data_IF_480134740258
#
_entry.id   IF_480134740258
#
_cell.length_a   1.000
_cell.length_b   1.000
_cell.length_c   1.000
_cell.angle_alpha   90.00
_cell.angle_beta   90.00
_cell.angle_gamma   90.00
#
_symmetry.space_group_name_H-M   'P 1'
#
loop_
_entity.id
_entity.type
_entity.pdbx_description
1 polymer ?
#
# COMPACT_ATOMS: atom_id res chain seq x y z
N UNK A 1 -14.69 -8.91 16.21
CA UNK A 1 -13.25 -9.33 15.65
C UNK A 1 -13.78 -10.51 14.81
N UNK A 2 -13.24 -10.70 13.18
CA UNK A 2 -13.17 -11.63 12.30
C UNK A 2 -12.09 -12.50 13.28
N UNK A 3 -12.25 -13.75 13.20
CA UNK A 3 -11.43 -15.32 13.65
C UNK A 3 -10.64 -15.84 12.09
N UNK A 4 -9.59 -14.77 11.96
CA UNK A 4 -8.54 -15.34 11.22
C UNK A 4 -7.55 -16.35 11.35
N UNK A 5 -7.40 -17.17 11.19
CA UNK A 5 -6.40 -18.50 11.29
C UNK A 5 -5.23 -18.47 10.65
N UNK A 6 -4.08 -18.52 10.48
CA UNK A 6 -3.22 -18.04 10.17
C UNK A 6 -2.85 -18.94 8.59
N UNK A 7 -3.54 -20.19 8.46
CA UNK A 7 -3.43 -20.77 7.60
C UNK A 7 -4.48 -20.44 6.22
N UNK A 8 -5.29 -19.89 6.46
CA UNK A 8 -6.35 -18.77 6.00
C UNK A 8 -6.02 -17.35 5.34
N UNK A 9 -4.96 -17.27 5.34
CA UNK A 9 -4.24 -15.72 5.95
C UNK A 9 -3.62 -15.84 4.01
N UNK A 10 -4.24 -15.45 3.18
CA UNK A 10 -3.18 -15.23 1.67
C UNK A 10 -2.56 -13.60 1.74
N UNK A 11 -1.31 -13.55 1.47
CA UNK A 11 -0.80 -12.45 1.29
C UNK A 11 0.06 -12.03 0.27
N UNK A 12 -0.63 -11.13 -0.37
CA UNK A 12 -0.24 -10.48 -1.90
C UNK A 12 0.24 -8.99 -1.31
N UNK A 13 1.55 -9.06 -1.99
CA UNK A 13 2.75 -7.61 -2.31
C UNK A 13 2.97 -7.31 -3.24
N UNK A 14 2.65 -6.26 -3.14
CA UNK A 14 2.05 -5.17 -5.01
C UNK A 14 3.65 -5.18 -5.27
N UNK A 15 4.60 -4.79 -4.57
CA UNK A 15 5.98 -4.72 -5.37
C UNK A 15 7.28 -5.99 -5.93
N UNK A 16 6.64 -6.98 -5.67
CA UNK A 16 7.31 -8.42 -6.10
C UNK A 16 6.04 -8.82 -7.43
N UNK A 17 4.67 -8.38 -7.36
CA UNK A 17 3.72 -8.92 -8.12
C UNK A 17 4.09 -8.03 -9.34
N UNK A 18 4.82 -6.97 -9.96
CA UNK A 18 5.04 -6.78 -10.92
C UNK A 18 6.09 -6.84 -11.86
N UNK A 19 5.53 -7.58 -13.34
CA UNK A 19 6.56 -8.10 -14.20
C UNK A 19 7.60 -6.97 -14.51
N UNK A 20 8.57 -7.19 -14.42
CA UNK A 20 9.67 -6.03 -14.90
C UNK A 20 9.82 -6.32 -16.18
N UNK A 21 10.03 -7.43 -17.07
CA UNK A 21 10.78 -8.50 -18.11
C UNK A 21 9.68 -7.73 -19.21
N UNK A 22 8.56 -7.44 -19.48
CA UNK A 22 7.44 -7.35 -20.32
C UNK A 22 6.62 -5.93 -20.60
N UNK A 23 6.85 -5.27 -20.92
CA UNK A 23 6.13 -4.16 -20.65
C UNK A 23 5.16 -4.05 -20.78
N UNK A 24 4.09 -4.44 -21.80
CA UNK A 24 2.79 -5.00 -21.98
C UNK A 24 2.12 -5.57 -20.54
N UNK A 25 2.97 -6.73 -20.03
CA UNK A 25 2.46 -7.27 -18.97
C UNK A 25 2.09 -6.04 -17.95
N UNK A 26 3.60 -5.61 -17.46
CA UNK A 26 3.92 -4.62 -16.33
C UNK A 26 2.79 -3.66 -16.39
N UNK A 27 2.53 -2.89 -17.76
CA UNK A 27 1.20 -2.47 -17.83
C UNK A 27 -0.33 -2.92 -17.51
N UNK A 28 -0.37 -4.21 -17.65
CA UNK A 28 -1.86 -4.78 -17.45
C UNK A 28 -1.56 -5.03 -15.92
N UNK A 29 -0.36 -5.22 -15.17
CA UNK A 29 -0.41 -5.77 -13.82
C UNK A 29 -0.42 -4.71 -12.86
N UNK A 30 0.18 -3.41 -12.93
CA UNK A 30 0.19 -1.57 -13.06
C UNK A 30 -1.52 -1.49 -13.10
N UNK A 31 -2.55 -1.37 -14.50
CA UNK A 31 -3.27 -1.27 -14.64
C UNK A 31 -4.49 -1.65 -13.44
N UNK A 32 -4.27 -3.22 -13.07
CA UNK A 32 -4.70 -4.14 -12.28
C UNK A 32 -4.45 -3.58 -10.73
N UNK A 33 -3.81 -3.29 -10.39
CA UNK A 33 -3.15 -2.89 -8.79
C UNK A 33 -4.58 -2.49 -8.00
N UNK A 34 -5.17 -1.03 -8.34
CA UNK A 34 -6.70 -1.05 -7.93
C UNK A 34 -7.35 -1.64 -7.39
N UNK A 35 -8.08 -2.97 -8.28
CA UNK A 35 -8.35 -3.66 -8.14
C UNK A 35 -8.32 -5.08 -7.46
N UNK A 36 -6.56 -5.01 -6.96
CA UNK A 36 -6.28 -5.89 -5.90
C UNK A 36 -6.87 -5.35 -4.19
N UNK A 37 -6.58 -3.88 -4.49
CA UNK A 37 -6.25 -3.19 -3.27
C UNK A 37 -7.88 -3.14 -2.72
N UNK A 38 -8.59 -2.99 -3.84
CA UNK A 38 -10.68 -2.94 -3.50
C UNK A 38 -10.81 -4.50 -3.17
N UNK A 39 -10.22 -5.47 -2.92
CA UNK A 39 -10.39 -6.81 -3.01
C UNK A 39 -9.85 -7.65 -1.78
N UNK A 40 -8.90 -6.54 -0.85
CA UNK A 40 -8.40 -7.49 -0.27
C UNK A 40 -8.82 -7.05 1.46
N UNK A 41 -8.99 -7.75 2.54
CA UNK A 41 -9.73 -8.25 3.74
C UNK A 41 -9.18 -6.66 5.07
N UNK A 42 -7.56 -6.78 4.41
CA UNK A 42 -6.88 -5.86 5.37
C UNK A 42 -6.24 -5.20 4.28
N UNK A 43 -5.76 -3.45 4.53
CA UNK A 43 -4.55 -2.94 3.46
C UNK A 43 -3.79 -2.63 4.51
N UNK A 44 -2.58 -2.97 4.17
CA UNK A 44 -0.95 -2.75 5.03
C UNK A 44 0.55 -1.90 4.09
N UNK A 45 0.17 -0.71 4.61
CA UNK A 45 1.85 -0.14 4.35
C UNK A 45 2.73 -0.55 4.57
N UNK A 46 3.72 -1.43 3.96
CA UNK A 46 4.98 -1.20 4.47
C UNK A 46 6.21 -0.23 4.15
N UNK A 47 6.31 0.73 4.93
CA UNK A 47 7.04 1.75 4.68
C UNK A 47 8.11 1.84 5.61
N UNK A 48 9.40 1.21 6.13
CA UNK A 48 10.34 1.45 6.93
C UNK A 48 11.35 2.23 6.11
N UNK A 49 11.94 3.18 7.29
CA UNK A 49 12.77 4.32 7.26
C UNK A 49 14.13 3.39 6.77
N UNK A 50 14.64 3.90 5.26
CA UNK A 50 16.01 2.38 5.02
C UNK A 50 16.20 3.61 3.91
N UNK A 51 17.69 3.41 3.62
CA UNK A 51 18.48 4.24 2.62
C UNK A 51 18.51 3.05 1.66
N UNK A 52 18.16 3.84 0.36
CA UNK A 52 17.79 3.23 -0.89
C UNK A 52 19.19 2.98 -1.53
N UNK A 53 19.63 1.61 -1.56
CA UNK A 53 20.90 0.89 -2.08
C UNK A 53 21.54 1.94 -3.29
N UNK A 54 20.87 2.17 -4.65
CA UNK A 54 21.78 2.89 -5.53
C UNK A 54 21.75 4.09 -5.56
N UNK A 55 20.18 5.09 -4.43
CA UNK A 55 20.02 6.33 -5.01
C UNK A 55 20.84 7.10 -4.07
N UNK A 56 21.11 6.23 -2.31
CA UNK A 56 21.18 7.23 -1.61
C UNK A 56 20.13 7.59 -0.97
N UNK A 57 18.99 7.69 -0.93
CA UNK A 57 18.18 8.74 -0.79
C UNK A 57 17.11 7.77 0.30
N UNK A 58 16.45 8.16 1.53
CA UNK A 58 16.10 7.88 2.30
C UNK A 58 14.83 7.74 1.75
N UNK A 59 14.06 5.75 1.64
CA UNK A 59 12.86 5.56 1.41
C UNK A 59 12.24 5.98 3.02
N UNK A 60 10.82 6.49 3.33
CA UNK A 60 10.54 6.47 4.14
C UNK A 60 9.00 6.45 4.46
N UNK A 61 7.99 6.77 5.03
CA UNK A 61 6.71 6.62 4.76
C UNK A 61 5.87 8.01 4.28
N UNK A 62 7.02 8.95 4.22
CA UNK A 62 6.61 10.28 3.63
C UNK A 62 7.11 10.27 2.16
N UNK A 63 8.21 9.44 1.76
CA UNK A 63 8.40 9.42 0.46
C UNK A 63 7.46 8.30 0.04
N UNK A 64 6.96 7.13 0.61
CA UNK A 64 6.20 6.46 0.17
C UNK A 64 4.88 7.01 -0.26
N UNK A 65 4.33 8.43 0.47
CA UNK A 65 3.26 9.36 0.18
C UNK A 65 3.34 10.13 -0.93
N UNK A 66 4.11 9.93 -1.80
CA UNK A 66 4.60 11.07 -2.27
C UNK A 66 4.71 9.87 -4.21
N UNK A 67 4.43 8.59 -3.67
CA UNK A 67 4.18 8.20 -5.07
C UNK A 67 2.45 7.99 -5.61
N UNK A 68 2.13 8.12 -6.63
CA UNK A 68 1.23 8.40 -6.85
C UNK A 68 0.05 6.83 -7.40
N UNK A 69 0.77 5.35 -7.59
CA UNK A 69 0.71 4.45 -7.12
C UNK A 69 -0.06 4.15 -6.07
N UNK A 70 0.65 4.51 -4.75
CA UNK A 70 0.64 3.91 -3.58
C UNK A 70 -0.84 4.28 -3.40
N UNK A 71 -1.16 6.19 -3.44
CA UNK A 71 -2.13 6.41 -2.89
C UNK A 71 -3.23 6.26 -3.76
N UNK A 72 -3.12 5.61 -4.75
CA UNK A 72 -4.26 5.14 -5.85
C UNK A 72 -4.78 3.73 -4.92
N UNK A 73 -3.64 2.67 -4.99
CA UNK A 73 -4.18 1.83 -3.71
C UNK A 73 -4.66 1.44 -2.38
N UNK A 74 -4.61 2.71 -1.91
CA UNK A 74 -5.12 3.28 -0.41
C UNK A 74 -6.60 3.83 -1.04
N UNK A 75 -6.27 4.71 -1.69
CA UNK A 75 -8.28 5.39 -2.14
C UNK A 75 -9.09 4.14 -2.70
N UNK A 76 -8.33 3.20 -3.51
CA UNK A 76 -8.94 2.21 -4.04
C UNK A 76 -9.54 1.20 -3.31
N UNK A 77 -8.99 1.01 -1.87
CA UNK A 77 -9.52 -0.09 -0.45
C UNK A 77 -10.44 0.96 0.28
N UNK A 78 -9.95 2.16 0.38
CA UNK A 78 -10.66 3.62 1.33
C UNK A 78 -12.36 3.30 0.76
N UNK A 79 -12.41 3.44 -0.54
CA UNK A 79 -13.87 3.43 -1.40
C UNK A 79 -14.42 2.45 -1.13
N UNK A 80 -13.84 0.76 -1.30
CA UNK A 80 -14.60 -0.29 -0.84
C UNK A 80 -15.09 -0.98 0.14
N UNK A 81 -13.93 -0.53 0.83
CA UNK A 81 -13.63 -1.71 2.68
C UNK A 81 -13.64 -0.01 3.54
N UNK A 82 -13.70 1.13 3.62
CA UNK A 82 -13.49 1.94 4.48
C UNK A 82 -11.71 2.17 4.97
N UNK A 83 -11.39 2.80 5.66
CA UNK A 83 -9.79 2.21 6.58
C UNK A 83 -10.32 2.07 8.06
N UNK A 84 -11.00 1.18 8.64
CA UNK A 84 -10.93 0.40 9.53
C UNK A 84 -10.15 -0.16 9.80
N UNK A 85 -9.33 -1.50 8.51
CA UNK A 85 -8.49 -2.54 7.91
C UNK A 85 -7.43 -1.66 7.85
N UNK A 86 -7.11 -0.38 7.34
CA UNK A 86 -6.07 -0.22 6.82
C UNK A 86 -4.73 0.49 7.90
N UNK A 87 -3.77 -0.12 7.76
CA UNK A 87 -2.51 -0.07 8.84
C UNK A 87 -1.22 0.34 8.30
N UNK A 88 -0.05 0.75 8.76
CA UNK A 88 1.53 1.50 8.63
C UNK A 88 2.09 0.50 9.45
N UNK A 89 2.82 -0.41 8.53
CA UNK A 89 3.48 -1.36 9.19
C UNK A 89 4.94 -0.81 9.36
N UNK A 90 5.65 -0.22 10.00
CA UNK A 90 6.97 0.36 10.90
C UNK A 90 7.92 -0.02 11.91
N UNK A 91 8.97 -0.55 12.31
CA UNK A 91 9.60 -1.01 12.85
C UNK A 91 9.18 -1.81 14.12
N UNK A 92 8.13 -3.06 13.06
CA UNK A 92 7.47 -3.87 13.91
C UNK A 92 6.07 -3.83 14.82
N UNK A 93 5.86 -2.19 14.25
CA UNK A 93 4.82 -1.44 15.38
C UNK A 93 3.82 -1.47 14.15
N UNK A 94 2.25 -1.95 14.26
CA UNK A 94 1.35 -1.65 13.36
C UNK A 94 0.31 -0.60 13.68
N UNK A 95 -0.24 0.50 13.23
CA UNK A 95 -0.61 1.44 13.49
C UNK A 95 -1.88 1.62 12.66
N UNK A 96 -2.99 2.23 12.73
CA UNK A 96 -4.06 2.19 12.19
C UNK A 96 -3.87 3.33 10.98
N UNK A 97 -3.77 3.44 9.80
CA UNK A 97 -3.86 5.11 9.35
C UNK A 97 -4.77 5.91 9.39
N UNK A 98 -6.42 5.34 10.05
CA UNK A 98 -6.62 6.69 10.39
C UNK A 98 -6.23 7.54 12.03
N UNK A 99 -5.51 7.29 12.46
CA UNK A 99 -4.69 6.88 13.65
C UNK A 99 -3.74 8.14 13.48
N UNK A 100 -3.16 8.38 12.19
CA UNK A 100 -2.29 9.17 11.49
C UNK A 100 -2.50 10.46 11.31
N UNK A 101 -2.03 11.35 11.76
CA UNK A 101 -2.38 12.49 11.54
C UNK A 101 -2.42 13.04 9.55
N UNK A 102 -3.01 13.89 9.10
CA UNK A 102 -3.43 14.02 7.74
C UNK A 102 -2.78 12.63 6.52
N UNK A 103 -3.13 11.75 7.15
CA UNK A 103 -2.24 10.27 6.01
C UNK A 103 -3.40 9.79 5.21
N UNK A 104 -4.64 9.97 5.16
CA UNK A 104 -5.74 9.89 4.57
C UNK A 104 -5.82 10.75 3.93
N UNK A 105 -5.77 12.21 4.06
CA UNK A 105 -5.84 13.28 3.32
C UNK A 105 -5.13 13.28 2.23
N UNK A 106 -3.67 13.05 2.66
CA UNK A 106 -2.51 13.45 1.86
C UNK A 106 -3.16 12.21 0.92
N UNK A 107 -3.98 11.22 1.09
CA UNK A 107 -3.95 9.99 -0.28
C UNK A 107 -5.33 10.27 -0.84
N UNK A 108 -6.00 11.43 -0.62
CA UNK A 108 -7.80 11.62 -1.71
C UNK A 108 -6.96 12.83 -2.27
N UNK A 109 -5.53 13.43 -2.28
CA UNK A 109 -5.24 14.24 -3.72
C UNK A 109 -4.25 13.51 -4.67
N UNK A 110 -5.09 12.59 -4.71
CA UNK A 110 -4.09 11.47 -6.16
C UNK A 110 -3.23 12.56 -7.21
N UNK A 111 -4.26 13.39 -7.74
CA UNK A 111 -3.80 14.42 -8.74
C UNK A 111 -3.86 15.64 -8.55
N UNK A 112 -2.51 16.46 -8.63
CA UNK A 112 -2.22 17.48 -7.81
C UNK A 112 -1.13 17.86 -9.04
#
# INVERSE_FOLDING_TARGET
>A
QENWTMDEIYVWVDYSSIPQKHRGTQTLAINSLTTYASNVAAFVVVAPSVEHQDLGDICDKQTYQRRTWCRAEQLSHLLAEGDSRMFLAESGVLTRLSEIPDWLEQSKFVFH
#
